data_IF_523283477379
#
_entry.id   IF_523283477379
#
_cell.length_a   1.000
_cell.length_b   1.000
_cell.length_c   1.000
_cell.angle_alpha   90.00
_cell.angle_beta   90.00
_cell.angle_gamma   90.00
#
_symmetry.space_group_name_H-M   'P 1'
#
loop_
_entity.id
_entity.type
_entity.pdbx_description
1 polymer ?
#
# COMPACT_ATOMS: atom_id res chain seq x y z
N UNK A 1 -4.70 -3.91 11.88
CA UNK A 1 -5.20 -4.15 10.01
C UNK A 1 -6.34 -3.35 9.81
N UNK A 2 -5.99 -2.19 9.59
CA UNK A 2 -7.62 -1.60 9.37
C UNK A 2 -7.67 -1.11 7.40
N UNK A 3 -8.85 -2.19 7.16
CA UNK A 3 -9.16 -2.05 5.94
C UNK A 3 -10.76 -1.89 5.37
N UNK A 4 -11.32 -1.64 4.57
CA UNK A 4 -12.81 -1.25 4.26
C UNK A 4 -12.81 -2.63 3.60
N UNK A 5 -13.82 -2.80 3.62
CA UNK A 5 -14.50 -4.27 2.77
C UNK A 5 -16.11 -3.17 1.79
N UNK A 6 -15.74 -3.16 0.57
CA UNK A 6 -17.18 -3.07 -0.03
C UNK A 6 -17.81 -3.90 -0.81
N UNK A 7 -19.14 -4.41 0.08
CA UNK A 7 -20.01 -5.77 -0.48
C UNK A 7 -21.15 -5.12 -1.91
N UNK A 8 -20.39 -6.02 -3.00
CA UNK A 8 -21.26 -5.61 -4.24
C UNK A 8 -22.21 -6.92 -4.35
N UNK A 9 -23.74 -6.61 -4.01
CA UNK A 9 -24.83 -7.00 -4.41
C UNK A 9 -25.15 -7.25 -5.75
N UNK A 10 -25.15 -6.18 -6.51
CA UNK A 10 -25.83 -5.91 -7.60
C UNK A 10 -25.22 -6.59 -8.67
N UNK A 11 -25.51 -6.95 -9.81
CA UNK A 11 -25.06 -7.38 -10.58
C UNK A 11 -24.80 -6.16 -11.97
N UNK A 12 -25.41 -5.48 -11.88
CA UNK A 12 -25.50 -4.32 -13.22
C UNK A 12 -24.61 -3.20 -12.57
N UNK A 13 -23.57 -3.34 -11.54
CA UNK A 13 -22.59 -2.37 -11.17
C UNK A 13 -21.43 -2.79 -11.14
N UNK A 14 -20.49 -2.24 -12.25
CA UNK A 14 -19.09 -2.68 -12.42
C UNK A 14 -18.56 -1.33 -11.80
N UNK A 15 -17.90 -1.74 -10.67
CA UNK A 15 -17.02 -0.54 -9.88
C UNK A 15 -15.76 -0.48 -10.81
N UNK A 16 -15.08 0.67 -10.86
CA UNK A 16 -13.71 0.93 -11.37
C UNK A 16 -12.74 1.38 -9.94
N UNK A 17 -12.49 -0.02 -9.39
CA UNK A 17 -11.42 0.36 -8.64
C UNK A 17 -9.79 1.18 -8.97
N UNK A 18 -9.93 2.49 -8.24
CA UNK A 18 -8.77 3.59 -8.50
C UNK A 18 -8.50 4.00 -7.51
N UNK A 19 -7.03 4.31 -7.28
CA UNK A 19 -6.35 5.10 -5.81
C UNK A 19 -6.65 6.27 -6.68
N UNK A 20 -6.32 7.19 -5.64
CA UNK A 20 -6.97 8.46 -5.22
C UNK A 20 -5.40 9.53 -5.49
N UNK A 21 -5.05 10.09 -6.77
CA UNK A 21 -4.03 10.75 -6.62
C UNK A 21 -4.07 12.83 -6.73
N UNK A 22 -4.67 12.73 -5.67
CA UNK A 22 -5.20 14.14 -5.85
C UNK A 22 -4.54 15.65 -5.70
N UNK A 23 -2.78 15.17 -5.78
CA UNK A 23 -2.00 16.73 -6.31
C UNK A 23 -1.89 17.03 -7.52
N UNK A 24 -2.19 15.57 -8.25
CA UNK A 24 -2.27 15.13 -9.57
C UNK A 24 -3.30 16.52 -10.55
N UNK A 25 -3.01 17.08 -11.21
CA UNK A 25 -4.38 17.71 -12.05
C UNK A 25 -4.52 17.15 -13.10
N UNK A 26 -3.57 16.84 -13.57
CA UNK A 26 -4.02 15.80 -14.95
C UNK A 26 -4.61 14.01 -14.85
N UNK A 27 -4.09 13.27 -13.57
CA UNK A 27 -4.10 11.92 -13.25
C UNK A 27 -4.46 12.01 -11.96
N UNK A 28 -5.95 12.55 -11.08
CA UNK A 28 -6.58 12.40 -10.48
C UNK A 28 -6.99 11.20 -10.22
N UNK A 29 -6.90 10.33 -10.79
CA UNK A 29 -7.68 8.97 -10.44
C UNK A 29 -6.47 7.67 -11.63
N UNK A 30 -5.83 6.80 -10.65
CA UNK A 30 -5.10 5.79 -11.16
C UNK A 30 -5.48 4.59 -10.78
N UNK A 31 -6.23 3.66 -12.13
CA UNK A 31 -7.01 2.73 -12.18
C UNK A 31 -6.17 1.72 -11.59
N UNK A 32 -6.68 0.33 -10.95
CA UNK A 32 -5.92 -0.86 -10.56
C UNK A 32 -5.90 -1.59 -11.18
N UNK A 33 -5.40 -1.92 -12.28
CA UNK A 33 -5.53 -3.27 -13.10
C UNK A 33 -5.13 -4.57 -12.80
N UNK A 34 -4.22 -5.09 -11.83
CA UNK A 34 -3.62 -6.17 -11.03
C UNK A 34 -3.48 -5.83 -9.71
N UNK A 35 -3.21 -6.81 -8.61
CA UNK A 35 -2.32 -6.67 -7.52
C UNK A 35 -1.24 -7.79 -7.69
N UNK A 36 -0.27 -7.52 -8.46
CA UNK A 36 1.33 -8.20 -8.88
C UNK A 36 1.66 -7.36 -7.83
N UNK A 37 2.21 -8.19 -6.81
CA UNK A 37 3.14 -7.66 -6.00
C UNK A 37 4.84 -7.41 -6.55
N UNK A 38 5.11 -6.28 -6.19
CA UNK A 38 6.84 -6.50 -6.45
C UNK A 38 7.67 -7.83 -5.60
N UNK A 39 8.55 -7.70 -6.20
CA UNK A 39 9.13 -8.50 -5.71
C UNK A 39 11.09 -8.37 -5.62
N UNK A 40 11.62 -7.55 -5.87
CA UNK A 40 12.74 -7.37 -5.62
C UNK A 40 13.08 -5.82 -4.40
N UNK A 41 13.78 -6.16 -3.63
CA UNK A 41 14.47 -4.72 -2.88
C UNK A 41 14.87 -3.88 -4.15
N UNK A 42 14.49 -2.47 -3.14
CA UNK A 42 15.01 -1.27 -4.83
C UNK A 42 13.79 -1.14 -5.51
N UNK A 43 13.08 -1.84 -5.51
CA UNK A 43 11.23 -1.68 -6.55
C UNK A 43 10.98 -0.33 -5.64
N UNK A 44 10.35 0.15 -6.70
CA UNK A 44 9.38 1.64 -6.59
C UNK A 44 8.25 1.43 -6.13
N UNK A 45 7.58 1.89 -5.07
CA UNK A 45 6.32 1.81 -4.80
C UNK A 45 5.98 3.47 -4.57
N UNK A 46 4.53 3.40 -4.35
CA UNK A 46 3.92 4.81 -3.82
C UNK A 46 2.84 4.23 -2.79
N UNK A 47 2.57 4.85 -2.08
CA UNK A 47 1.20 4.95 -1.12
C UNK A 47 0.30 6.29 -1.69
N UNK A 48 -0.67 6.06 -1.06
CA UNK A 48 -1.94 6.97 -1.53
C UNK A 48 -2.77 6.97 -0.11
N UNK A 49 -2.44 8.38 0.51
CA UNK A 49 -2.84 8.16 1.69
C UNK A 49 -3.68 9.86 2.02
N UNK A 50 -4.47 9.68 3.41
CA UNK A 50 -4.90 10.78 3.75
C UNK A 50 -4.46 12.35 3.97
N UNK A 51 -3.35 11.65 4.97
CA UNK A 51 -1.92 13.11 5.16
C UNK A 51 -1.22 13.16 4.19
N UNK A 52 -0.02 12.53 3.79
CA UNK A 52 1.34 12.53 3.45
C UNK A 52 0.77 12.41 2.00
N UNK A 53 -0.52 12.02 0.74
CA UNK A 53 -1.39 11.99 -0.06
C UNK A 53 -0.35 10.59 -1.15
N UNK A 54 -0.14 10.82 -2.14
CA UNK A 54 0.51 10.22 -3.18
C UNK A 54 2.08 10.47 -2.61
N UNK A 55 2.81 9.46 -1.83
CA UNK A 55 4.28 9.47 -1.99
C UNK A 55 5.10 8.26 -2.48
N UNK A 56 6.21 8.63 -2.84
CA UNK A 56 6.97 7.51 -3.14
C UNK A 56 8.31 7.56 -2.51
N UNK A 57 8.38 5.73 -2.40
CA UNK A 57 10.11 5.29 -2.35
C UNK A 57 10.32 4.24 -2.83
N UNK A 58 11.26 3.41 -1.94
CA UNK A 58 12.58 2.02 -2.56
C UNK A 58 12.09 0.71 -1.44
N UNK A 59 11.30 -0.08 -2.00
CA UNK A 59 11.74 -1.47 -1.01
C UNK A 59 13.15 -1.22 -0.15
N UNK A 60 12.72 -1.71 1.03
CA UNK A 60 13.79 -1.96 1.88
C UNK A 60 14.24 -3.26 2.05
N UNK A 61 13.17 -3.78 2.39
CA UNK A 61 13.21 -5.53 2.43
C UNK A 61 11.68 -5.98 1.94
N UNK A 62 11.51 -7.24 1.78
CA UNK A 62 10.40 -7.98 1.25
C UNK A 62 9.70 -9.01 2.35
N UNK A 63 10.70 -9.04 3.42
CA UNK A 63 10.81 -10.42 4.67
C UNK A 63 11.14 -9.05 6.11
N UNK A 64 10.60 -8.34 6.09
CA UNK A 64 10.28 -7.51 7.33
C UNK A 64 9.29 -8.32 8.25
N UNK A 65 9.87 -7.88 10.16
CA UNK A 65 9.00 -8.25 10.19
C UNK A 65 8.73 -7.20 11.50
N UNK A 66 7.85 -7.18 12.14
CA UNK A 66 7.08 -6.32 13.06
C UNK A 66 6.16 -6.36 14.53
N UNK A 67 6.31 -6.35 15.63
CA UNK A 67 5.57 -6.85 16.34
C UNK A 67 3.99 -6.50 16.78
N UNK A 68 3.11 -7.27 16.61
CA UNK A 68 1.93 -7.08 16.76
C UNK A 68 1.33 -5.61 17.88
N UNK A 69 0.56 -4.80 17.18
CA UNK A 69 0.55 -3.44 18.76
C UNK A 69 -0.09 -3.82 20.12
N UNK A 70 -0.94 -5.39 19.78
CA UNK A 70 -1.64 -5.58 20.99
C UNK A 70 -0.59 -7.11 21.82
N UNK A 71 0.30 -7.00 21.39
CA UNK A 71 1.38 -7.92 21.49
C UNK A 71 1.00 -9.33 21.97
N UNK A 72 -0.11 -10.03 20.69
CA UNK A 72 -0.46 -11.38 20.57
C UNK A 72 0.56 -11.63 19.34
N UNK A 73 1.95 -11.31 18.87
CA UNK A 73 2.89 -12.03 18.14
C UNK A 73 3.45 -11.19 17.01
N UNK A 74 4.56 -11.88 16.23
CA UNK A 74 4.50 -11.22 15.32
C UNK A 74 3.82 -11.29 13.91
N UNK A 75 4.17 -10.36 13.11
CA UNK A 75 3.70 -9.96 11.69
C UNK A 75 4.87 -10.55 10.72
N UNK A 76 4.98 -11.36 10.33
CA UNK A 76 6.24 -11.29 9.22
C UNK A 76 5.93 -11.44 7.91
N UNK A 77 6.78 -11.33 7.39
CA UNK A 77 6.67 -11.21 6.14
C UNK A 77 6.34 -9.49 5.55
N UNK A 78 6.17 -8.78 6.19
CA UNK A 78 5.87 -7.72 5.73
C UNK A 78 6.51 -6.67 4.25
N UNK A 79 6.44 -5.88 3.89
CA UNK A 79 7.52 -4.97 3.58
C UNK A 79 7.71 -3.95 4.06
N UNK A 80 9.29 -3.46 4.20
CA UNK A 80 9.34 -2.09 4.33
C UNK A 80 9.82 -1.57 3.22
N UNK A 81 9.32 -0.23 3.58
CA UNK A 81 9.44 0.71 2.04
C UNK A 81 9.75 2.09 2.55
N UNK A 82 11.14 2.40 1.92
CA UNK A 82 11.77 3.88 2.50
C UNK A 82 10.72 5.03 2.09
N UNK A 83 9.66 5.09 2.46
CA UNK A 83 8.90 6.35 2.05
C UNK A 83 8.39 7.13 3.49
N UNK A 84 7.98 8.26 3.60
CA UNK A 84 7.79 8.97 4.52
C UNK A 84 5.83 8.91 4.77
N UNK A 85 5.51 8.36 5.56
CA UNK A 85 4.19 8.55 6.12
C UNK A 85 3.51 8.59 7.09
N UNK A 86 2.73 9.68 7.47
CA UNK A 86 2.23 10.44 8.45
C UNK A 86 0.59 9.58 9.16
N UNK A 87 1.26 10.30 10.80
CA UNK A 87 -0.03 9.51 11.36
C UNK A 87 -1.92 10.00 10.83
N UNK A 88 -2.13 8.89 11.02
CA UNK A 88 -3.83 9.02 9.84
C UNK A 88 -3.33 8.18 8.30
N UNK A 89 -2.16 7.53 8.03
CA UNK A 89 -2.12 7.01 6.48
C UNK A 89 -2.55 5.97 6.64
N UNK A 90 -2.47 4.92 8.03
CA UNK A 90 -2.84 3.53 8.13
C UNK A 90 -3.75 3.53 7.78
N UNK A 91 -3.43 2.25 6.76
CA UNK A 91 -5.14 1.83 5.46
C UNK A 91 -5.03 2.03 4.35
N UNK A 92 -3.80 2.89 3.62
CA UNK A 92 -3.57 3.46 2.75
C UNK A 92 -3.29 2.60 1.34
N UNK A 93 -4.00 2.54 0.33
CA UNK A 93 -3.31 1.53 -0.35
C UNK A 93 -1.64 1.89 -0.68
N UNK A 94 -0.77 1.08 -1.36
CA UNK A 94 0.38 0.80 -1.27
C UNK A 94 0.26 0.22 -2.97
N UNK A 95 1.15 1.09 -3.71
CA UNK A 95 0.90 0.36 -5.24
C UNK A 95 2.39 0.68 -6.25
N UNK A 96 2.05 0.08 -7.26
CA UNK A 96 3.42 0.40 -8.31
C UNK A 96 2.77 0.85 -9.58
N UNK A 97 2.99 1.97 -10.12
CA UNK A 97 2.68 2.55 -11.33
C UNK A 97 2.92 1.42 -12.38
N UNK A 98 2.39 1.38 -13.67
CA UNK A 98 2.35 0.37 -14.45
C UNK A 98 3.60 1.48 -15.84
N UNK A 99 4.22 0.30 -16.75
CA UNK A 99 5.32 1.05 -17.65
C UNK A 99 4.09 2.46 -18.43
N UNK A 100 3.37 2.14 -18.46
CA UNK A 100 2.42 3.99 -19.03
C UNK A 100 2.38 4.91 -17.92
N UNK A 101 2.75 4.89 -16.66
CA UNK A 101 2.37 5.62 -15.75
C UNK A 101 0.92 5.87 -15.24
N UNK A 102 0.42 5.27 -16.27
CA UNK A 102 -1.64 5.59 -15.92
C UNK A 102 -2.18 4.65 -14.88
N UNK A 103 -1.84 3.65 -15.07
CA UNK A 103 -2.59 2.36 -14.14
C UNK A 103 -1.63 1.97 -13.35
N UNK A 104 -1.88 0.73 -12.84
CA UNK A 104 -1.40 0.39 -11.34
C UNK A 104 -1.42 -1.01 -11.04
N UNK A 105 -0.50 -1.36 -10.28
CA UNK A 105 -0.94 -2.77 -9.03
C UNK A 105 -0.81 -2.43 -7.51
N UNK A 106 -1.70 -2.71 -7.15
CA UNK A 106 -1.68 -2.90 -5.86
C UNK A 106 -0.99 -3.67 -5.16
N UNK A 107 -0.22 -3.31 -4.12
CA UNK A 107 0.73 -3.99 -3.55
C UNK A 107 0.47 -4.30 -2.07
N UNK A 108 -0.16 -3.80 -1.60
CA UNK A 108 -0.62 -3.73 -0.34
C UNK A 108 -1.34 -2.31 0.76
N UNK A 109 -1.42 -2.56 1.83
CA UNK A 109 -1.68 -1.61 2.70
C UNK A 109 -1.04 -1.13 3.51
N UNK A 110 -0.91 0.24 3.92
CA UNK A 110 0.47 0.73 5.66
C UNK A 110 -0.35 0.22 6.00
N UNK A 111 0.18 -0.10 6.92
CA UNK A 111 -0.14 -0.51 8.11
C UNK A 111 0.53 0.21 9.48
N UNK A 112 1.95 0.66 9.73
CA UNK A 112 2.49 1.67 10.36
C UNK A 112 3.23 2.41 9.94
N UNK A 113 3.99 3.16 10.45
CA UNK A 113 5.57 3.80 10.02
C UNK A 113 6.45 4.78 11.10
N UNK A 114 7.48 4.93 10.25
CA UNK A 114 8.38 5.19 11.70
C UNK A 114 9.13 6.90 10.85
N UNK A 115 8.40 7.82 11.82
CA UNK A 115 9.11 9.17 10.60
C UNK A 115 10.94 9.32 11.01
N UNK A 116 11.52 8.84 11.42
CA UNK A 116 12.73 8.95 11.46
C UNK A 116 13.72 7.23 11.70
N UNK A 117 15.10 7.18 11.59
CA UNK A 117 15.72 5.83 12.38
C UNK A 117 15.84 6.29 13.48
N UNK A 118 16.83 5.17 14.48
CA UNK A 118 16.89 5.02 15.76
C UNK A 118 18.55 6.86 15.65
N UNK A 119 18.89 7.53 15.07
CA UNK A 119 19.83 8.73 14.94
C UNK A 119 18.44 10.38 14.69
N UNK A 120 17.19 9.43 14.20
CA UNK A 120 16.28 10.84 13.90
C UNK A 120 16.89 11.46 12.42
N UNK A 121 17.47 11.13 11.58
CA UNK A 121 17.39 10.74 10.52
C UNK A 121 15.84 10.60 9.38
N UNK A 122 15.52 12.05 9.16
CA UNK A 122 13.94 11.92 8.52
C UNK A 122 14.16 11.24 6.92
N UNK A 123 15.51 10.91 6.65
CA UNK A 123 15.76 11.08 5.24
C UNK A 123 15.63 8.90 5.58
N UNK A 124 15.33 8.26 7.07
CA UNK A 124 15.67 7.20 6.49
C UNK A 124 13.99 6.73 7.23
N UNK A 125 12.85 7.44 7.32
CA UNK A 125 11.52 7.27 7.33
C UNK A 125 11.15 5.55 6.86
N UNK A 126 10.36 5.04 7.42
CA UNK A 126 9.92 3.53 6.58
C UNK A 126 8.48 3.41 6.93
N UNK A 127 7.97 3.30 6.19
CA UNK A 127 6.74 2.50 6.56
C UNK A 127 6.56 1.55 5.58
N UNK A 128 5.92 0.24 6.95
CA UNK A 128 5.87 -1.15 7.14
C UNK A 128 4.41 -1.20 6.32
N UNK A 129 4.45 -2.24 5.14
CA UNK A 129 2.89 -2.53 4.05
C UNK A 129 3.06 -3.90 4.37
N UNK A 130 1.57 -3.99 5.13
CA UNK A 130 0.99 -5.48 4.94
C UNK A 130 0.99 -5.96 2.96
N UNK A 131 1.65 -6.47 2.73
CA UNK A 131 1.49 -7.23 1.28
C UNK A 131 -0.19 -7.66 1.11
N UNK A 132 -0.70 -7.28 -0.11
CA UNK A 132 -2.12 -7.49 -0.77
C UNK A 132 -2.22 -9.15 -0.84
N UNK A 133 -1.42 -9.98 -0.83
CA UNK A 133 -1.58 -11.49 -1.10
C UNK A 133 -1.51 -12.21 0.15
N UNK A 134 -0.84 -11.28 1.58
CA UNK A 134 -0.98 -11.66 2.54
C UNK A 134 -2.52 -11.52 3.26
N UNK A 135 -3.14 -10.37 2.56
CA UNK A 135 -4.43 -10.17 2.89
C UNK A 135 -5.54 -11.50 2.23
N UNK A 136 -5.06 -11.27 1.25
CA UNK A 136 -5.91 -12.60 0.56
C UNK A 136 -6.39 -13.31 0.69
N UNK A 137 -4.60 -13.62 1.06
CA UNK A 137 -4.34 -15.47 1.61
C UNK A 137 -5.34 -15.62 2.86
N UNK A 138 -5.06 -14.89 3.66
CA UNK A 138 -5.89 -15.10 4.98
C UNK A 138 -7.29 -14.94 4.96
N UNK A 139 -7.72 -13.69 4.16
CA UNK A 139 -9.22 -13.26 4.28
C UNK A 139 -9.93 -13.98 3.16
N UNK A 140 -9.65 -14.39 1.94
CA UNK A 140 -10.23 -15.36 0.99
C UNK A 140 -10.92 -13.89 0.33
N UNK A 141 -10.68 -13.04 0.36
CA UNK A 141 -11.14 -11.87 -0.18
C UNK A 141 -10.60 -11.91 -1.58
N UNK A 142 -11.06 -11.01 -2.66
CA UNK A 142 -11.10 -10.93 -4.27
C UNK A 142 -11.07 -9.38 -4.05
N UNK A 143 -9.43 -9.55 -4.96
CA UNK A 143 -9.32 -7.94 -4.91
C UNK A 143 -10.19 -7.38 -6.39
N UNK A 144 -10.75 -6.34 -7.03
CA UNK A 144 -11.74 -5.73 -7.91
C UNK A 144 -10.62 -5.26 -8.94
N UNK A 145 -10.63 -5.54 -9.72
CA UNK A 145 -9.54 -4.53 -10.49
C UNK A 145 -10.67 -4.20 -11.70
N UNK A 146 -9.70 -3.39 -13.03
CA UNK A 146 -10.33 -2.20 -13.57
C UNK A 146 -10.54 -3.38 -15.26
N UNK A 147 -10.12 -4.34 -15.00
CA UNK A 147 -10.08 -5.17 -16.26
C UNK A 147 -10.78 -6.37 -16.29
#
# INVERSE_FOLDING_TARGET
MDFGLVFINNKNVTPVPSIRNTDSIQYRELPIEDHIVVSSNGAHLCISAFQSHVNCGYVKALSGFTDAINGDGLFENIFIVGVNSLGGDSGAPVFSYKQDLLHTSLNGIVSSGYDFDINGDINNAITEVMPIDFIIRVTGIKVVTAN
#
